data_IF_832274054163
#
_entry.id   IF_832274054163
#
_cell.length_a   1.000
_cell.length_b   1.000
_cell.length_c   1.000
_cell.angle_alpha   90.00
_cell.angle_beta   90.00
_cell.angle_gamma   90.00
#
_symmetry.space_group_name_H-M   'P 1'
#
loop_
_entity.id
_entity.type
_entity.pdbx_description
1 polymer ?
#
# COMPACT_ATOMS: atom_id res chain seq x y z
N UNK A 1 -33.91 23.13 -11.44
CA UNK A 1 -32.94 23.44 -11.79
C UNK A 1 -31.60 22.43 -11.59
N UNK A 2 -30.72 23.07 -12.31
CA UNK A 2 -29.68 21.96 -13.01
C UNK A 2 -28.71 21.68 -11.55
N UNK A 3 -28.53 20.33 -11.06
CA UNK A 3 -27.82 20.34 -9.84
C UNK A 3 -26.92 19.93 -10.31
N UNK A 4 -26.39 20.16 -11.68
CA UNK A 4 -24.76 20.13 -11.91
C UNK A 4 -24.04 21.74 -12.06
N UNK A 5 -25.05 22.39 -11.37
CA UNK A 5 -24.03 24.02 -11.80
C UNK A 5 -24.11 24.32 -10.46
N UNK A 6 -24.44 23.80 -9.41
CA UNK A 6 -25.10 24.04 -8.21
C UNK A 6 -23.28 23.30 -7.21
N UNK A 7 -22.54 22.18 -8.01
CA UNK A 7 -21.60 22.05 -7.17
C UNK A 7 -20.54 22.54 -7.41
N UNK A 8 -20.20 23.16 -8.82
CA UNK A 8 -19.13 23.97 -8.94
C UNK A 8 -18.78 25.15 -8.52
N UNK A 9 -19.62 25.56 -7.54
CA UNK A 9 -19.50 26.75 -7.03
C UNK A 9 -18.56 26.82 -5.78
N UNK A 10 -18.69 25.61 -5.09
CA UNK A 10 -18.31 25.07 -4.03
C UNK A 10 -17.30 24.48 -3.95
N UNK A 11 -17.10 23.42 -4.54
CA UNK A 11 -15.44 22.88 -5.04
C UNK A 11 -14.42 23.71 -5.91
N UNK A 12 -13.63 23.67 -5.24
CA UNK A 12 -11.70 23.87 -5.83
C UNK A 12 -11.19 23.45 -5.66
N UNK A 13 -10.49 23.34 -6.39
CA UNK A 13 -8.88 22.28 -6.40
C UNK A 13 -8.10 22.56 -5.46
N UNK A 14 -7.91 23.31 -4.61
CA UNK A 14 -7.37 23.72 -3.17
C UNK A 14 -7.89 22.69 -2.15
N UNK A 15 -9.26 22.61 -2.30
CA UNK A 15 -9.81 21.42 -1.78
C UNK A 15 -9.74 19.96 -2.22
N UNK A 16 -10.09 19.43 -3.19
CA UNK A 16 -9.78 18.29 -3.81
C UNK A 16 -8.30 18.00 -3.51
N UNK A 17 -7.41 18.81 -4.05
CA UNK A 17 -5.70 18.58 -3.63
C UNK A 17 -6.05 17.89 -1.68
N UNK A 18 -7.28 18.68 -1.00
CA UNK A 18 -6.28 18.08 0.40
C UNK A 18 -7.47 16.68 1.53
N UNK A 19 -8.29 16.54 0.43
CA UNK A 19 -9.02 15.49 0.31
C UNK A 19 -8.15 14.26 1.00
N UNK A 20 -8.20 13.14 1.22
CA UNK A 20 -7.55 12.01 1.69
C UNK A 20 -7.55 11.33 0.42
N UNK A 21 -8.94 11.18 -0.30
CA UNK A 21 -9.49 10.15 -1.27
C UNK A 21 -8.87 11.24 -2.70
N UNK A 22 -8.28 9.96 -3.87
CA UNK A 22 -8.16 11.07 -5.04
C UNK A 22 -9.22 10.81 -6.00
N UNK A 23 -9.54 11.67 -6.46
CA UNK A 23 -10.94 11.81 -7.43
C UNK A 23 -10.43 10.79 -8.50
N UNK A 24 -11.19 10.19 -9.21
CA UNK A 24 -10.84 9.53 -10.77
C UNK A 24 -10.66 10.74 -11.81
N UNK A 25 -10.35 10.30 -13.38
CA UNK A 25 -10.45 11.09 -14.01
C UNK A 25 -11.52 12.15 -14.64
N UNK A 26 -12.53 10.70 -14.63
CA UNK A 26 -13.90 11.30 -14.56
C UNK A 26 -14.72 11.83 -13.77
N UNK A 27 -14.25 12.33 -12.31
CA UNK A 27 -14.65 12.52 -11.37
C UNK A 27 -14.30 13.78 -10.97
N UNK A 28 -13.12 14.01 -11.82
CA UNK A 28 -12.60 15.79 -12.07
C UNK A 28 -13.32 16.41 -12.91
N UNK A 29 -13.71 15.94 -14.17
CA UNK A 29 -14.19 16.02 -15.24
C UNK A 29 -15.66 16.65 -14.84
N UNK A 30 -16.33 15.87 -14.00
CA UNK A 30 -17.56 16.41 -13.37
C UNK A 30 -17.86 17.27 -12.59
N UNK A 31 -16.66 17.59 -11.58
CA UNK A 31 -16.63 18.73 -10.72
C UNK A 31 -16.07 19.71 -11.16
N UNK A 32 -14.90 19.86 -11.85
CA UNK A 32 -14.07 20.48 -12.39
C UNK A 32 -13.38 20.45 -13.94
N UNK A 33 -14.59 20.50 -14.88
CA UNK A 33 -14.27 20.17 -16.14
C UNK A 33 -12.84 21.24 -16.78
N UNK A 34 -12.44 22.23 -16.03
CA UNK A 34 -11.51 22.88 -16.83
C UNK A 34 -10.31 22.80 -16.06
N UNK A 35 -10.16 21.51 -15.02
CA UNK A 35 -8.62 21.52 -14.06
C UNK A 35 -8.04 20.21 -15.21
N UNK A 36 -6.96 20.23 -15.74
CA UNK A 36 -6.02 19.27 -16.03
C UNK A 36 -6.29 18.06 -14.61
N UNK A 37 -5.98 16.68 -15.01
CA UNK A 37 -6.70 15.70 -14.29
C UNK A 37 -4.88 15.20 -14.19
N UNK A 38 -3.73 15.41 -15.24
CA UNK A 38 -2.33 15.13 -14.96
C UNK A 38 -1.57 16.06 -13.87
N UNK A 39 -2.20 16.98 -13.42
CA UNK A 39 -1.59 18.32 -13.04
C UNK A 39 -2.45 18.18 -11.55
N UNK A 40 -3.49 17.84 -11.60
CA UNK A 40 -4.36 17.37 -10.26
C UNK A 40 -3.35 16.38 -9.27
N UNK A 41 -3.61 15.46 -10.24
CA UNK A 41 -3.32 14.07 -9.55
C UNK A 41 -2.09 14.14 -9.30
N UNK A 42 -0.81 15.14 -9.74
CA UNK A 42 0.70 14.97 -9.51
C UNK A 42 0.63 15.83 -8.09
N UNK A 43 -0.45 17.00 -8.29
CA UNK A 43 -0.16 17.69 -7.02
C UNK A 43 -0.86 17.05 -5.63
N UNK A 44 -1.82 16.21 -6.08
CA UNK A 44 -2.01 15.57 -4.86
C UNK A 44 -0.90 14.36 -4.06
N UNK A 45 -0.23 13.89 -5.06
CA UNK A 45 0.55 13.23 -4.52
C UNK A 45 1.62 13.50 -4.07
N UNK A 46 2.23 14.68 -4.63
CA UNK A 46 3.34 15.43 -4.30
C UNK A 46 2.94 16.00 -2.28
N UNK A 47 1.79 16.30 -2.46
CA UNK A 47 1.43 16.43 -0.77
C UNK A 47 1.26 14.79 0.08
N UNK A 48 0.46 14.18 -0.68
CA UNK A 48 -0.04 12.54 0.08
C UNK A 48 1.15 11.72 0.51
N UNK A 49 2.19 11.85 -0.99
CA UNK A 49 3.15 10.63 -0.74
C UNK A 49 3.91 10.73 1.02
N UNK A 50 4.34 11.80 1.05
CA UNK A 50 5.28 12.17 2.14
C UNK A 50 4.48 12.18 3.21
N UNK A 51 3.19 12.65 3.11
CA UNK A 51 2.26 12.71 4.56
C UNK A 51 2.45 10.89 4.97
N UNK A 52 1.91 10.00 4.04
CA UNK A 52 1.96 8.78 4.63
C UNK A 52 3.06 7.70 4.41
N UNK A 53 4.21 8.22 4.47
CA UNK A 53 5.64 8.28 4.44
C UNK A 53 5.86 8.79 6.17
N UNK A 54 5.88 9.98 6.26
CA UNK A 54 6.39 10.74 7.86
C UNK A 54 5.30 9.41 8.90
N UNK A 55 3.90 9.13 8.63
CA UNK A 55 2.76 8.90 9.32
C UNK A 55 2.88 7.61 9.46
N UNK A 56 3.64 7.20 9.05
CA UNK A 56 4.27 5.20 8.84
C UNK A 56 5.83 5.04 9.10
N UNK A 57 6.32 5.82 8.92
CA UNK A 57 8.04 5.75 9.52
C UNK A 57 8.15 4.45 10.63
N UNK A 58 8.20 5.23 11.67
CA UNK A 58 8.03 4.73 13.23
C UNK A 58 7.44 3.35 13.17
N UNK A 59 6.19 2.87 11.86
CA UNK A 59 5.55 1.79 11.99
C UNK A 59 6.33 0.19 11.88
N UNK A 60 6.88 -0.71 12.86
CA UNK A 60 7.47 -1.83 12.31
C UNK A 60 7.55 -2.76 10.85
N UNK A 61 5.37 -2.57 10.71
CA UNK A 61 5.34 -3.59 9.30
C UNK A 61 5.74 -2.44 8.04
N UNK A 62 5.77 -1.39 8.08
CA UNK A 62 6.13 -0.57 7.01
C UNK A 62 7.59 -0.58 6.89
N UNK A 63 8.40 -0.09 8.10
CA UNK A 63 10.08 -0.45 7.82
C UNK A 63 10.10 -2.22 7.39
N UNK A 64 9.77 -3.07 7.90
CA UNK A 64 9.87 -3.87 7.53
C UNK A 64 9.25 -4.42 5.49
N UNK A 65 8.11 -3.71 5.38
CA UNK A 65 7.81 -4.04 4.13
C UNK A 65 8.59 -3.13 2.80
N UNK A 66 8.85 -2.21 3.59
CA UNK A 66 9.51 -0.77 2.44
C UNK A 66 11.03 -0.18 2.57
N UNK A 67 11.68 -0.60 3.77
CA UNK A 67 12.30 0.12 4.18
C UNK A 67 13.48 -1.12 3.87
N UNK A 68 13.10 -2.43 4.44
CA UNK A 68 14.02 -3.91 4.91
C UNK A 68 14.40 -4.22 3.44
N UNK A 69 16.12 -4.57 3.34
CA UNK A 69 16.28 -4.65 1.69
C UNK A 69 15.84 -6.22 1.50
N UNK A 70 16.01 -7.41 2.56
CA UNK A 70 15.41 -8.46 2.59
C UNK A 70 14.59 -8.66 2.23
N UNK A 71 13.28 -8.02 2.70
CA UNK A 71 11.66 -8.51 2.17
C UNK A 71 11.91 -7.99 1.38
N UNK A 72 11.94 -7.13 0.32
CA UNK A 72 12.10 -6.32 -1.06
C UNK A 72 12.65 -7.66 -1.89
N UNK A 73 13.84 -8.36 -1.57
CA UNK A 73 14.15 -8.73 -2.84
C UNK A 73 13.85 -10.45 -2.82
N UNK A 74 13.30 -10.77 -1.93
CA UNK A 74 12.49 -12.28 -1.18
C UNK A 74 11.14 -11.92 -1.86
N UNK A 75 10.43 -10.71 -2.47
CA UNK A 75 8.96 -10.51 -3.03
C UNK A 75 9.64 -10.49 -4.54
N UNK A 76 10.63 -10.13 -4.40
CA UNK A 76 11.12 -9.25 -6.50
C UNK A 76 11.36 -10.91 -6.99
N UNK A 77 12.49 -11.77 -5.95
CA UNK A 77 11.97 -12.98 -6.58
C UNK A 77 10.98 -13.86 -6.88
N UNK A 78 9.88 -13.67 -5.72
CA UNK A 78 9.11 -14.22 -5.73
C UNK A 78 7.77 -14.34 -6.75
N UNK A 79 8.05 -12.98 -7.13
CA UNK A 79 6.89 -12.43 -8.64
C UNK A 79 7.71 -12.46 -9.72
N UNK A 80 8.79 -13.29 -9.87
CA UNK A 80 9.22 -14.14 -10.94
C UNK A 80 8.53 -15.60 -11.17
N UNK A 81 8.15 -16.19 -10.23
CA UNK A 81 7.22 -17.46 -10.53
C UNK A 81 5.82 -17.54 -10.64
N UNK A 82 5.67 -18.02 -11.45
CA UNK A 82 4.26 -18.84 -11.58
C UNK A 82 3.60 -19.10 -10.68
N UNK A 83 2.72 -18.63 -9.79
CA UNK A 83 2.13 -19.60 -8.41
C UNK A 83 0.98 -20.57 -8.79
N UNK A 84 1.10 -21.54 -7.66
CA UNK A 84 0.24 -22.22 -7.34
C UNK A 84 -1.17 -22.44 -6.30
N UNK A 85 -2.08 -22.29 -6.78
CA UNK A 85 -3.39 -22.53 -5.57
C UNK A 85 -3.23 -23.64 -4.82
N UNK A 86 -2.57 -25.16 -4.86
CA UNK A 86 -2.60 -25.97 -4.73
C UNK A 86 -1.98 -25.87 -3.35
N UNK A 87 -2.60 -26.08 -2.24
CA UNK A 87 -2.12 -26.31 -0.74
C UNK A 87 -2.33 -27.56 0.03
N UNK A 88 -1.00 -28.76 -0.28
CA UNK A 88 -0.72 -29.89 -0.21
C UNK A 88 -0.72 -30.52 1.27
N UNK A 89 -0.72 -29.19 2.34
CA UNK A 89 -0.15 -29.49 3.61
C UNK A 89 -1.39 -28.70 4.68
N UNK A 90 -0.94 -28.80 6.38
CA UNK A 90 -1.59 -28.57 7.02
C UNK A 90 -1.27 -27.05 7.46
N UNK A 91 -1.97 -26.07 7.90
CA UNK A 91 -1.90 -25.13 7.97
C UNK A 91 -2.12 -24.87 9.77
N UNK A 92 -1.30 -23.75 10.18
CA UNK A 92 -0.89 -23.16 11.60
C UNK A 92 -1.41 -21.91 10.98
N UNK A 93 -2.54 -20.97 12.08
CA UNK A 93 -2.79 -19.82 11.97
C UNK A 93 -1.64 -19.12 13.20
N UNK A 94 -1.14 -18.10 13.39
CA UNK A 94 -0.93 -17.28 14.34
C UNK A 94 -1.68 -15.99 14.46
N UNK A 95 -2.16 -15.89 15.95
CA UNK A 95 -3.10 -14.63 15.91
C UNK A 95 -2.49 -13.79 17.05
N UNK A 96 -2.96 -12.80 17.52
CA UNK A 96 -2.20 -11.67 18.28
C UNK A 96 -1.03 -11.13 18.20
N UNK A 97 -0.05 -11.26 17.21
CA UNK A 97 1.18 -10.71 16.86
C UNK A 97 0.89 -9.25 17.52
N UNK A 98 2.01 -9.27 18.37
CA UNK A 98 1.73 -7.48 18.90
C UNK A 98 2.26 -6.40 17.45
N UNK A 99 1.69 -5.52 17.57
CA UNK A 99 2.52 -4.28 16.52
C UNK A 99 3.55 -3.87 17.10
N UNK A 100 4.04 -3.82 17.42
CA UNK A 100 5.51 -3.41 17.57
C UNK A 100 6.25 -4.58 17.63
N UNK A 101 5.86 -5.75 17.20
CA UNK A 101 6.96 -6.68 17.10
C UNK A 101 7.60 -6.65 15.91
N UNK A 102 8.77 -6.05 15.16
CA UNK A 102 9.59 -6.17 14.10
C UNK A 102 9.81 -7.50 13.09
N UNK A 103 9.08 -6.86 11.87
CA UNK A 103 8.90 -8.04 11.10
C UNK A 103 10.16 -9.16 11.02
N UNK A 104 11.07 -8.89 10.84
CA UNK A 104 12.53 -9.41 11.24
C UNK A 104 12.25 -10.41 12.50
N UNK A 105 12.16 -10.66 13.30
CA UNK A 105 11.69 -10.93 14.61
C UNK A 105 10.55 -12.38 14.35
N UNK A 106 9.62 -11.51 13.68
CA UNK A 106 8.38 -12.08 13.16
C UNK A 106 9.33 -13.84 12.22
N UNK A 107 9.69 -13.21 11.59
CA UNK A 107 10.67 -13.73 10.11
C UNK A 107 11.40 -15.17 10.75
N UNK A 108 11.90 -14.39 11.78
CA UNK A 108 13.34 -15.86 12.65
C UNK A 108 12.87 -16.48 13.55
N UNK A 109 11.64 -16.17 14.01
CA UNK A 109 10.66 -17.30 14.96
C UNK A 109 9.83 -18.21 14.32
N UNK A 110 9.19 -18.19 13.18
CA UNK A 110 8.71 -19.01 12.47
C UNK A 110 9.39 -19.50 11.26
N UNK A 111 10.42 -18.96 11.22
CA UNK A 111 11.19 -19.92 10.17
C UNK A 111 11.89 -20.85 10.76
N UNK A 112 11.46 -21.36 12.02
CA UNK A 112 12.18 -22.64 13.39
C UNK A 112 11.05 -23.54 12.83
N UNK A 113 10.10 -23.30 12.50
CA UNK A 113 9.11 -23.87 13.22
C UNK A 113 8.98 -25.81 12.35
N UNK A 114 8.69 -26.55 13.18
CA UNK A 114 9.52 -27.78 12.87
C UNK A 114 8.23 -28.16 11.57
N UNK A 115 9.07 -28.66 10.11
CA UNK A 115 8.51 -29.45 9.10
C UNK A 115 7.91 -28.09 8.12
N UNK A 116 8.27 -26.97 8.49
CA UNK A 116 8.12 -25.85 7.76
C UNK A 116 7.98 -26.26 6.21
N UNK A 117 7.31 -25.81 5.21
CA UNK A 117 7.16 -25.52 3.77
C UNK A 117 7.08 -24.07 3.46
N UNK A 118 6.28 -23.26 3.91
CA UNK A 118 6.22 -21.83 4.00
C UNK A 118 5.71 -21.14 4.98
N UNK A 119 5.62 -20.03 5.00
CA UNK A 119 5.24 -19.13 5.98
C UNK A 119 4.85 -17.37 5.24
N UNK A 120 3.47 -16.94 5.65
CA UNK A 120 3.64 -15.07 5.48
C UNK A 120 2.84 -14.83 5.97
N UNK A 121 3.36 -13.17 6.43
CA UNK A 121 2.79 -12.36 7.41
C UNK A 121 1.71 -11.77 6.48
N UNK A 122 0.63 -11.73 6.83
CA UNK A 122 -0.87 -11.43 6.21
C UNK A 122 -0.64 -9.62 6.42
N UNK A 123 -1.05 -9.20 5.06
CA UNK A 123 -0.96 -7.67 5.09
C UNK A 123 -1.86 -7.26 5.52
N UNK A 124 -1.32 -5.88 6.40
CA UNK A 124 -2.30 -5.19 7.47
C UNK A 124 -3.25 -4.34 6.60
N UNK A 125 -4.16 -4.16 6.70
CA UNK A 125 -5.21 -3.02 6.24
C UNK A 125 -6.01 -2.50 7.47
N UNK A 126 -6.64 -1.60 6.38
CA UNK A 126 -7.71 -0.83 7.40
C UNK A 126 -8.75 -2.07 7.87
N UNK A 127 -9.19 -2.73 6.99
CA UNK A 127 -10.33 -3.74 7.42
C UNK A 127 -9.86 -4.70 8.10
N UNK A 128 -8.46 -5.02 8.65
CA UNK A 128 -8.50 -6.07 9.52
C UNK A 128 -8.07 -4.84 10.94
N UNK A 129 -8.16 -3.97 10.69
CA UNK A 129 -7.35 -3.21 12.04
C UNK A 129 -6.18 -3.12 12.24
N UNK A 130 -5.73 -3.24 11.35
CA UNK A 130 -4.11 -3.58 11.04
C UNK A 130 -3.33 -4.96 12.26
N UNK A 131 -4.45 -5.50 12.39
CA UNK A 131 -3.92 -7.03 13.02
C UNK A 131 -2.94 -7.78 12.83
N UNK A 132 -2.06 -8.23 13.30
CA UNK A 132 -1.16 -9.39 12.74
C UNK A 132 -1.11 -10.93 12.50
N UNK A 133 -1.72 -11.03 11.15
CA UNK A 133 -1.59 -12.91 11.46
C UNK A 133 -0.50 -13.19 10.27
N UNK A 134 -0.62 -14.55 10.84
CA UNK A 134 0.66 -15.28 10.35
C UNK A 134 0.11 -16.73 9.94
N UNK A 135 0.21 -17.15 8.57
CA UNK A 135 -0.17 -18.60 8.25
C UNK A 135 1.23 -18.96 8.05
N UNK A 136 1.05 -20.44 8.62
CA UNK A 136 1.59 -20.98 8.88
C UNK A 136 1.95 -22.65 7.79
N UNK A 137 2.35 -23.06 6.31
CA UNK A 137 2.02 -24.01 6.17
C UNK A 137 3.15 -25.43 6.55
N UNK A 138 2.66 -26.22 6.85
CA UNK A 138 3.81 -27.42 7.08
C UNK A 138 3.65 -28.61 6.12
N UNK A 139 5.03 -29.10 5.75
CA UNK A 139 4.97 -30.32 4.64
C UNK A 139 3.54 -31.36 4.79
N UNK A 140 3.01 -31.72 3.73
CA UNK A 140 1.87 -32.83 3.67
C UNK A 140 1.64 -33.77 4.79
N UNK A 141 2.73 -34.66 5.73
CA UNK A 141 2.57 -35.61 6.37
C UNK A 141 3.10 -34.80 7.61
N UNK A 142 3.37 -33.76 7.87
CA UNK A 142 3.68 -33.22 8.97
C UNK A 142 2.28 -33.26 10.48
N UNK A 143 2.68 -33.08 11.70
CA UNK A 143 1.56 -33.41 12.63
C UNK A 143 1.37 -31.86 13.01
N UNK A 144 0.24 -31.55 13.24
CA UNK A 144 -0.21 -29.75 13.18
C UNK A 144 0.68 -29.40 14.90
N UNK A 145 0.35 -30.42 15.84
CA UNK A 145 0.24 -30.33 17.30
C UNK A 145 1.48 -30.42 17.79
N UNK A 146 2.51 -31.04 16.70
CA UNK A 146 3.99 -31.06 17.39
C UNK A 146 4.51 -29.90 17.14
N UNK A 147 3.88 -29.85 15.85
CA UNK A 147 4.53 -27.93 15.46
C UNK A 147 4.19 -26.69 16.28
N UNK A 148 3.10 -26.81 16.74
CA UNK A 148 2.20 -25.91 17.66
C UNK A 148 3.14 -26.02 18.96
N UNK A 149 3.24 -27.27 19.63
CA UNK A 149 3.99 -27.08 20.89
C UNK A 149 5.05 -26.94 21.06
N UNK A 150 6.19 -27.45 19.48
CA UNK A 150 7.42 -26.53 19.78
C UNK A 150 7.47 -25.48 19.61
N UNK A 151 6.32 -24.50 18.79
CA UNK A 151 6.41 -23.20 18.24
C UNK A 151 6.41 -22.19 19.74
N UNK A 152 5.46 -23.02 20.49
CA UNK A 152 4.89 -22.45 22.28
C UNK A 152 5.92 -22.38 22.92
N UNK A 153 7.25 -23.36 22.80
CA UNK A 153 8.50 -23.32 23.27
C UNK A 153 9.37 -22.42 22.99
N UNK A 154 9.24 -21.92 22.03
CA UNK A 154 10.03 -20.89 21.01
C UNK A 154 9.28 -19.51 21.86
N UNK A 155 8.22 -19.11 21.44
CA UNK A 155 7.41 -18.23 21.95
C UNK A 155 7.12 -18.03 22.92
N UNK A 156 7.75 -17.10 24.00
CA UNK A 156 7.79 -16.75 25.47
C UNK A 156 6.44 -16.68 25.93
N UNK A 157 6.00 -17.16 26.92
CA UNK A 157 4.88 -16.78 27.97
C UNK A 157 4.09 -15.65 27.61
N UNK A 158 4.83 -14.23 27.54
CA UNK A 158 4.85 -13.57 27.53
C UNK A 158 4.37 -12.30 26.44
N UNK A 159 4.29 -13.30 25.66
CA UNK A 159 3.72 -12.10 24.00
C UNK A 159 2.66 -12.44 23.28
N UNK A 160 1.63 -13.44 24.30
CA UNK A 160 0.11 -13.40 23.92
C UNK A 160 0.13 -14.21 22.13
N UNK A 161 0.94 -14.64 22.23
CA UNK A 161 0.59 -15.07 20.36
C UNK A 161 0.01 -16.25 20.63
N UNK A 162 -1.21 -16.31 20.26
CA UNK A 162 -2.03 -17.61 19.93
C UNK A 162 -1.96 -18.45 18.64
N UNK A 163 -1.22 -20.02 18.69
CA UNK A 163 -1.07 -20.98 17.76
C UNK A 163 -2.59 -22.12 17.85
N UNK A 164 -3.00 -22.20 16.40
CA UNK A 164 -4.43 -22.64 16.51
C UNK A 164 -4.24 -23.24 15.04
N UNK A 165 -4.61 -24.90 14.52
CA UNK A 165 -4.62 -25.22 13.55
C UNK A 165 -5.61 -24.63 12.82
N UNK A 166 -5.28 -24.64 11.25
CA UNK A 166 -6.49 -23.68 10.62
C UNK A 166 -6.97 -24.65 9.45
N UNK A 167 -8.23 -25.12 9.56
CA UNK A 167 -8.77 -25.95 8.25
C UNK A 167 -9.12 -25.35 6.67
N UNK A 168 -8.34 -25.41 6.09
CA UNK A 168 -8.15 -25.13 4.58
C UNK A 168 -9.20 -26.12 3.83
N UNK A 169 -9.61 -26.78 4.66
CA UNK A 169 -10.77 -27.60 3.30
C UNK A 169 -11.15 -27.28 2.31
N UNK A 170 -12.28 -25.95 2.89
CA UNK A 170 -12.85 -24.86 2.19
C UNK A 170 -12.67 -24.40 1.39
N UNK A 171 -11.06 -24.08 1.21
CA UNK A 171 -10.73 -23.28 0.34
C UNK A 171 -10.10 -23.85 -1.15
N UNK A 172 -11.03 -22.74 -2.10
CA UNK A 172 -10.90 -23.12 -3.32
C UNK A 172 -9.81 -22.05 -3.84
N UNK A 173 -9.53 -22.34 -4.90
CA UNK A 173 -8.61 -21.00 -6.29
C UNK A 173 -10.14 -19.97 -6.64
N UNK A 174 -9.82 -18.66 -6.55
CA UNK A 174 -10.65 -17.81 -6.59
C UNK A 174 -10.98 -17.51 -8.49
N UNK A 175 -12.23 -17.81 -8.48
CA UNK A 175 -12.63 -17.47 -10.29
C UNK A 175 -12.12 -16.03 -10.36
N UNK A 176 -11.70 -15.59 -11.52
CA UNK A 176 -11.53 -14.41 -11.44
C UNK A 176 -12.83 -13.77 -12.64
N UNK A 177 -13.41 -12.79 -12.56
CA UNK A 177 -14.40 -12.34 -13.14
C UNK A 177 -13.88 -11.09 -14.17
N UNK A 178 -14.39 -11.44 -15.37
CA UNK A 178 -13.55 -10.49 -16.63
C UNK A 178 -15.08 -10.15 -18.04
N UNK A 179 -15.28 -9.50 -18.14
CA UNK A 179 -15.20 -9.09 -20.01
C UNK A 179 -14.63 -9.56 -21.28
N UNK A 180 -14.82 -9.42 -22.41
CA UNK A 180 -13.87 -9.61 -23.42
C UNK A 180 -13.32 -8.48 -23.75
N UNK A 181 -14.16 -7.04 -23.43
CA UNK A 181 -13.81 -5.95 -23.43
C UNK A 181 -12.59 -5.22 -22.58
N UNK A 182 -12.30 -5.77 -21.83
CA UNK A 182 -11.29 -6.09 -20.43
C UNK A 182 -9.71 -6.52 -21.03
N UNK A 183 -9.77 -6.43 -21.94
CA UNK A 183 -8.82 -6.86 -22.62
C UNK A 183 -7.31 -5.60 -22.60
N UNK A 184 -7.77 -4.27 -22.63
CA UNK A 184 -7.02 -3.11 -22.61
C UNK A 184 -6.44 -2.69 -21.31
N UNK A 185 -7.61 -3.08 -19.92
CA UNK A 185 -7.37 -2.43 -19.23
C UNK A 185 -6.69 -3.18 -18.45
N UNK A 186 -6.71 -4.86 -18.47
CA UNK A 186 -6.02 -5.84 -17.86
C UNK A 186 -4.74 -6.06 -18.48
N UNK A 187 -4.82 -5.50 -19.92
CA UNK A 187 -2.76 -5.32 -20.10
C UNK A 187 -2.64 -4.26 -19.84
N UNK A 188 -2.92 -3.08 -19.54
CA UNK A 188 -2.27 -1.94 -19.07
C UNK A 188 -2.38 -1.55 -17.44
N UNK A 189 -2.55 -2.66 -16.73
CA UNK A 189 -2.32 -3.41 -15.33
C UNK A 189 -1.33 -4.02 -15.25
N UNK A 190 -1.40 -4.76 -16.26
CA UNK A 190 -0.24 -5.48 -16.31
C UNK A 190 0.80 -5.43 -16.63
N UNK A 191 1.17 -4.05 -17.09
CA UNK A 191 2.12 -3.46 -17.90
C UNK A 191 2.86 -2.43 -16.34
N UNK A 192 1.69 -1.88 -16.08
CA UNK A 192 2.05 -1.40 -14.42
C UNK A 192 2.49 -2.02 -13.16
N UNK A 193 2.04 -3.32 -13.41
CA UNK A 193 2.42 -4.35 -12.17
C UNK A 193 3.71 -4.64 -12.63
N UNK A 194 4.18 -5.00 -13.88
CA UNK A 194 5.35 -5.62 -14.38
C UNK A 194 6.64 -3.74 -14.02
N UNK A 195 5.95 -2.57 -14.16
CA UNK A 195 7.25 -1.64 -13.93
C UNK A 195 7.34 -1.54 -12.39
N UNK A 196 6.41 -1.67 -11.53
CA UNK A 196 6.15 -1.39 -10.27
C UNK A 196 7.12 -2.57 -9.18
N UNK A 197 7.70 -3.74 -10.42
CA UNK A 197 8.71 -5.08 -9.76
C UNK A 197 9.57 -4.84 -10.53
N UNK A 198 9.69 -3.94 -11.54
CA UNK A 198 10.56 -4.35 -12.06
C UNK A 198 10.97 -5.45 -12.77
N UNK A 199 9.77 -6.07 -13.56
CA UNK A 199 10.35 -7.06 -14.14
C UNK A 199 9.65 -7.41 -15.86
N UNK A 200 10.54 -7.97 -16.23
CA UNK A 200 10.46 -8.12 -17.78
C UNK A 200 8.78 -8.94 -18.07
N UNK A 201 8.28 -7.96 -18.91
CA UNK A 201 6.89 -7.95 -19.24
C UNK A 201 6.68 -9.37 -20.39
N UNK A 202 7.38 -9.06 -21.33
CA UNK A 202 7.65 -10.34 -22.06
C UNK A 202 8.07 -12.04 -21.47
N UNK A 203 9.07 -11.54 -20.75
CA UNK A 203 9.63 -12.86 -20.20
C UNK A 203 8.66 -13.96 -19.22
N UNK A 204 7.61 -12.59 -18.20
CA UNK A 204 7.30 -13.30 -17.18
C UNK A 204 5.58 -14.15 -18.01
N UNK A 205 5.41 -13.47 -18.98
CA UNK A 205 4.28 -13.84 -20.18
C UNK A 205 4.81 -15.46 -20.85
N UNK A 206 5.73 -15.40 -21.13
CA UNK A 206 5.82 -16.61 -22.10
C UNK A 206 6.25 -17.53 -20.59
N UNK A 207 7.10 -17.20 -19.67
CA UNK A 207 6.98 -18.38 -18.24
C UNK A 207 5.50 -18.57 -18.06
N UNK A 208 4.29 -17.78 -17.61
CA UNK A 208 3.10 -18.35 -17.45
C UNK A 208 2.50 -18.65 -18.98
N UNK A 209 2.59 -18.68 -20.03
CA UNK A 209 2.74 -19.44 -21.27
C UNK A 209 2.48 -20.96 -20.90
N UNK A 210 3.97 -21.01 -20.83
CA UNK A 210 4.27 -22.45 -20.78
C UNK A 210 4.35 -23.41 -19.68
N UNK A 211 3.07 -22.96 -18.60
CA UNK A 211 2.66 -23.46 -17.65
C UNK A 211 1.70 -23.78 -17.87
N UNK A 212 0.87 -23.43 -19.27
CA UNK A 212 -0.12 -23.74 -19.20
C UNK A 212 -0.44 -25.07 -19.88
N UNK A 213 -1.22 -25.85 -19.88
CA UNK A 213 -1.13 -27.17 -20.44
C UNK A 213 -1.42 -27.27 -21.59
N UNK A 214 -2.20 -25.89 -22.62
CA UNK A 214 -3.07 -25.89 -23.98
C UNK A 214 -2.38 -24.93 -24.46
N UNK A 215 -2.08 -25.13 -25.93
CA UNK A 215 -1.68 -24.34 -27.05
C UNK A 215 -2.27 -23.68 -27.23
N UNK A 216 -3.45 -23.80 -27.46
CA UNK A 216 -4.33 -22.78 -28.05
C UNK A 216 -5.09 -21.88 -27.29
N UNK A 217 -4.20 -21.22 -26.23
CA UNK A 217 -4.59 -20.09 -25.57
C UNK A 217 -4.31 -18.92 -26.16
N UNK A 218 -5.33 -17.89 -26.84
CA UNK A 218 -5.25 -16.97 -27.46
C UNK A 218 -4.69 -16.04 -26.13
N UNK A 219 -3.30 -15.25 -26.69
CA UNK A 219 -2.68 -14.61 -25.60
C UNK A 219 -2.86 -13.08 -25.21
N UNK A 220 -3.64 -12.51 -26.88
CA UNK A 220 -4.51 -11.26 -26.64
C UNK A 220 -5.72 -11.42 -26.37
N UNK A 221 -6.29 -11.89 -24.97
CA UNK A 221 -7.21 -12.22 -24.31
C UNK A 221 -7.31 -11.85 -22.73
N UNK A 222 -8.83 -11.16 -22.36
CA UNK A 222 -8.80 -10.68 -20.95
C UNK A 222 -8.85 -11.63 -20.12
N UNK A 223 -9.71 -12.83 -20.38
CA UNK A 223 -8.77 -14.07 -19.94
C UNK A 223 -7.10 -14.57 -19.82
N UNK A 224 -6.22 -14.47 -20.57
CA UNK A 224 -5.09 -15.02 -20.68
C UNK A 224 -4.35 -13.67 -19.32
N UNK A 225 -4.40 -12.07 -19.57
CA UNK A 225 -4.02 -11.55 -18.77
C UNK A 225 -4.58 -11.83 -17.41
N UNK A 226 -5.90 -11.66 -17.41
CA UNK A 226 -6.37 -11.84 -15.76
C UNK A 226 -5.80 -13.17 -15.29
N UNK A 227 -5.49 -14.37 -15.75
CA UNK A 227 -5.04 -15.39 -15.33
C UNK A 227 -3.53 -15.14 -14.98
N UNK A 228 -2.44 -14.49 -15.85
CA UNK A 228 -1.59 -13.69 -15.82
C UNK A 228 -1.22 -13.31 -14.45
N UNK A 229 -2.00 -12.05 -14.40
CA UNK A 229 -2.19 -10.80 -13.25
C UNK A 229 -2.54 -11.63 -11.75
N UNK A 230 -3.58 -13.14 -11.89
CA UNK A 230 -3.71 -14.22 -11.00
C UNK A 230 -2.28 -14.54 -10.22
N UNK A 231 -1.63 -15.41 -11.10
CA UNK A 231 -0.68 -16.68 -11.25
C UNK A 231 0.43 -15.96 -11.08
N UNK A 232 1.00 -14.77 -11.62
CA UNK A 232 2.32 -14.30 -11.65
C UNK A 232 2.39 -12.72 -10.30
N UNK A 233 1.41 -11.89 -10.19
CA UNK A 233 1.42 -10.51 -9.26
C UNK A 233 0.44 -10.84 -8.20
N UNK A 234 -0.62 -12.12 -7.85
CA UNK A 234 -1.05 -12.30 -7.39
C UNK A 234 -2.40 -11.30 -7.24
N UNK A 235 -2.57 -10.69 -8.26
CA UNK A 235 -3.66 -9.61 -8.20
C UNK A 235 -4.96 -10.25 -8.65
N UNK A 236 -5.96 -9.80 -7.49
CA UNK A 236 -7.40 -10.36 -8.21
C UNK A 236 -7.51 -9.09 -8.99
N UNK A 237 -8.15 -9.04 -10.64
CA UNK A 237 -8.56 -8.21 -11.36
C UNK A 237 -10.12 -7.66 -11.12
N UNK A 238 -10.27 -8.85 -10.14
CA UNK A 238 -12.25 -8.90 -9.59
C UNK A 238 -12.15 -7.97 -8.81
N UNK A 239 -11.49 -8.05 -7.35
CA UNK A 239 -11.06 -7.51 -6.36
C UNK A 239 -10.31 -5.55 -6.58
N UNK A 240 -9.55 -5.74 -7.60
CA UNK A 240 -8.56 -5.32 -7.86
C UNK A 240 -7.70 -4.92 -6.92
N UNK A 241 -6.94 -5.97 -5.52
CA UNK A 241 -6.01 -6.63 -4.75
C UNK A 241 -5.42 -7.14 -5.32
N UNK A 242 -4.27 -6.92 -4.81
CA UNK A 242 -2.78 -7.69 -5.15
C UNK A 242 -2.76 -8.00 -3.43
N UNK A 243 -2.07 -9.63 -3.26
CA UNK A 243 -2.13 -10.49 -2.45
C UNK A 243 -0.42 -10.55 -2.28
N UNK A 244 -0.24 -11.05 -0.79
CA UNK A 244 1.44 -11.35 -0.96
C UNK A 244 1.90 -13.26 -0.94
N UNK A 245 0.45 -13.64 -0.89
CA UNK A 245 0.45 -15.31 -1.20
C UNK A 245 -0.59 -15.60 -1.61
N UNK A 246 -0.67 -17.08 -2.25
CA UNK A 246 -1.62 -18.34 -2.93
C UNK A 246 -3.08 -18.39 -1.64
N UNK A 247 -2.70 -18.65 -0.99
CA UNK A 247 -3.66 -18.86 0.39
C UNK A 247 -3.91 -17.68 0.75
N UNK A 248 -3.24 -16.40 0.72
CA UNK A 248 -4.24 -15.11 1.35
C UNK A 248 -4.71 -14.45 0.35
N UNK A 249 -4.66 -15.02 -0.85
CA UNK A 249 -5.81 -14.97 -1.97
C UNK A 249 -6.88 -15.80 -2.04
N UNK A 250 -6.58 -17.01 -1.87
CA UNK A 250 -7.30 -17.60 -2.00
C UNK A 250 -8.67 -17.35 -0.73
N UNK A 251 -8.06 -16.72 0.44
CA UNK A 251 -8.97 -16.62 1.56
C UNK A 251 -9.87 -15.28 1.50
N UNK A 252 -9.38 -14.22 0.91
CA UNK A 252 -9.54 -12.82 0.45
C UNK A 252 -10.49 -12.74 -0.58
N UNK A 253 -10.27 -13.60 -1.33
CA UNK A 253 -10.69 -13.73 -2.48
C UNK A 253 -12.70 -14.39 -2.30
N UNK A 254 -13.04 -15.56 -1.28
CA UNK A 254 -14.05 -16.17 -1.31
C UNK A 254 -15.36 -15.70 -1.44
N UNK A 255 -15.12 -14.04 -1.17
CA UNK A 255 -16.93 -13.06 -1.33
C UNK A 255 -16.21 -12.18 -2.47
N UNK A 256 -15.49 -12.68 -3.36
CA UNK A 256 -15.33 -11.41 -4.03
C UNK A 256 -16.22 -10.74 -4.92
N UNK A 257 -16.60 -9.03 -4.89
CA UNK A 257 -17.26 -8.56 -5.85
C UNK A 257 -17.07 -7.53 -6.48
N UNK A 258 -17.03 -7.21 -7.76
CA UNK A 258 -17.04 -6.06 -8.15
C UNK A 258 -17.41 -4.86 -7.17
N UNK A 259 -16.70 -4.26 -6.76
CA UNK A 259 -17.14 -2.43 -6.08
C UNK A 259 -16.66 -1.30 -6.78
N UNK A 260 -17.67 -0.35 -6.75
CA UNK A 260 -16.76 0.41 -7.15
C UNK A 260 -15.49 1.14 -6.59
N UNK A 261 -15.07 0.87 -5.83
CA UNK A 261 -13.36 0.87 -4.73
C UNK A 261 -12.68 -0.03 -6.21
N UNK A 262 -13.72 -0.79 -6.41
CA UNK A 262 -12.32 -1.93 -7.39
C UNK A 262 -12.56 -1.51 -8.62
N UNK A 263 -13.57 -0.83 -9.14
CA UNK A 263 -13.28 -0.25 -10.67
C UNK A 263 -12.21 1.01 -10.54
N UNK A 264 -12.16 1.80 -9.24
CA UNK A 264 -11.34 2.76 -9.38
C UNK A 264 -10.27 2.76 -8.81
N UNK A 265 -10.16 1.69 -8.15
CA UNK A 265 -8.20 0.77 -8.19
C UNK A 265 -7.71 0.49 -9.82
N UNK A 266 -8.81 -0.38 -10.22
CA UNK A 266 -8.63 -0.72 -11.53
C UNK A 266 -8.37 0.56 -12.14
N UNK A 267 -8.88 1.90 -13.09
CA UNK A 267 -8.42 2.78 -13.19
C UNK A 267 -7.30 3.40 -12.94
N UNK A 268 -6.74 3.32 -11.42
CA UNK A 268 -5.83 4.12 -11.32
C UNK A 268 -4.28 3.46 -11.62
N UNK A 269 -4.78 1.83 -11.12
CA UNK A 269 -3.27 0.71 -11.78
C UNK A 269 -2.92 0.87 -13.06
N UNK A 270 -3.90 0.92 -13.83
CA UNK A 270 -3.63 0.94 -15.34
C UNK A 270 -3.37 2.46 -15.82
N UNK A 271 -3.49 3.33 -15.15
CA UNK A 271 -2.83 4.44 -15.02
C UNK A 271 -1.55 5.09 -15.07
N UNK A 272 -0.61 4.26 -13.72
CA UNK A 272 0.05 4.33 -13.14
C UNK A 272 1.22 4.30 -13.64
N UNK A 273 2.20 5.39 -13.45
CA UNK A 273 3.32 6.07 -13.82
C UNK A 273 4.54 6.07 -13.36
N UNK A 274 4.45 5.35 -11.90
CA UNK A 274 5.10 5.72 -10.74
C UNK A 274 5.25 7.22 -10.38
N UNK A 275 6.35 7.19 -9.49
CA UNK A 275 7.00 8.69 -8.47
C UNK A 275 8.13 9.07 -8.88
N UNK A 276 8.58 8.93 -10.20
CA UNK A 276 10.03 9.47 -10.24
C UNK A 276 9.90 10.89 -10.44
N UNK A 277 8.52 11.75 -10.49
CA UNK A 277 8.92 13.10 -10.50
C UNK A 277 9.22 13.45 -9.25
N UNK A 278 8.38 13.11 -8.16
CA UNK A 278 8.71 13.35 -6.65
C UNK A 278 10.27 13.40 -6.22
N UNK A 279 11.12 14.17 -6.42
CA UNK A 279 11.89 14.32 -6.06
C UNK A 279 11.94 14.52 -4.38
N UNK A 280 13.16 13.35 -3.30
CA UNK A 280 13.25 13.81 -2.19
C UNK A 280 14.09 15.00 -2.31
N UNK A 281 13.82 16.04 -0.63
CA UNK A 281 14.68 17.17 -0.16
C UNK A 281 16.03 16.80 -0.12
N UNK A 282 16.92 17.57 -0.91
CA UNK A 282 18.13 17.39 -0.68
C UNK A 282 17.82 17.65 1.02
N UNK A 283 19.62 17.57 1.21
CA UNK A 283 20.26 17.63 2.78
C UNK A 283 20.39 18.97 3.12
N UNK A 284 20.28 20.03 2.28
CA UNK A 284 20.31 21.39 2.17
C UNK A 284 19.26 22.05 2.20
N UNK A 285 18.39 21.72 1.50
CA UNK A 285 16.71 21.69 1.64
C UNK A 285 16.36 21.68 3.00
N UNK A 286 16.57 20.26 3.68
CA UNK A 286 16.44 19.86 5.15
C UNK A 286 16.87 20.64 6.23
N UNK A 287 18.16 21.01 5.85
CA UNK A 287 18.72 22.11 6.65
C UNK A 287 18.49 23.77 6.87
N UNK A 288 18.18 23.99 5.44
CA UNK A 288 17.14 25.46 5.11
C UNK A 288 15.74 25.35 5.92
N UNK A 289 14.89 24.20 6.15
CA UNK A 289 13.80 24.27 6.46
C UNK A 289 14.31 24.35 8.64
N UNK A 290 14.99 23.96 8.77
CA UNK A 290 15.74 23.91 9.87
C UNK A 290 16.69 25.30 10.41
N UNK A 291 16.28 26.17 9.61
CA UNK A 291 17.13 27.40 9.12
C UNK A 291 15.83 28.63 9.68
N UNK A 292 15.82 29.47 10.66
CA UNK A 292 14.81 30.73 10.98
C UNK A 292 15.93 32.19 10.32
N UNK A 293 15.16 32.61 9.53
CA UNK A 293 15.80 33.61 9.27
C UNK A 293 15.38 34.90 10.06
N UNK A 294 15.75 35.18 10.86
CA UNK A 294 15.38 36.15 11.75
C UNK A 294 15.53 38.01 11.08
N UNK A 295 16.67 38.45 10.56
CA UNK A 295 17.15 39.57 9.82
C UNK A 295 18.04 38.99 8.99
N UNK A 296 17.99 40.42 8.15
CA UNK A 296 19.37 40.45 7.00
C UNK A 296 20.66 39.88 7.84
N UNK A 297 21.36 38.63 7.43
CA UNK A 297 22.65 38.59 7.69
C UNK A 297 22.09 37.84 9.20
N UNK A 298 21.15 37.61 9.74
CA UNK A 298 21.35 36.91 11.17
C UNK A 298 20.50 35.32 11.14
N UNK A 299 20.91 34.38 11.16
CA UNK A 299 19.98 33.12 10.79
C UNK A 299 20.21 32.15 12.17
N UNK A 300 19.18 31.88 12.63
CA UNK A 300 18.80 31.06 14.07
C UNK A 300 18.59 29.09 13.51
N UNK A 301 19.32 28.53 14.35
CA UNK A 301 19.23 27.02 13.95
C UNK A 301 18.09 26.84 15.24
N UNK A 302 17.13 25.42 14.42
CA UNK A 302 16.08 25.29 14.67
C UNK A 302 16.15 24.14 15.78
N UNK A 303 17.72 23.52 16.00
CA UNK A 303 18.03 22.19 16.79
C UNK A 303 18.05 23.25 18.37
N UNK A 304 18.89 23.86 18.22
CA UNK A 304 20.00 24.62 19.44
C UNK A 304 19.03 26.10 20.02
N UNK A 305 18.31 26.56 18.88
CA UNK A 305 18.39 28.19 18.35
C UNK A 305 19.37 29.44 18.71
N UNK A 306 20.52 28.59 18.68
CA UNK A 306 21.37 29.79 18.37
C UNK A 306 21.53 30.40 17.34
N UNK A 307 22.09 32.16 17.16
CA UNK A 307 22.24 32.53 15.90
C UNK A 307 23.62 32.57 15.88
N UNK A 308 23.89 33.20 14.37
CA UNK A 308 24.39 33.05 13.49
C UNK A 308 24.56 34.44 12.19
N UNK A 309 26.16 34.58 12.55
CA UNK A 309 26.14 35.93 11.23
C UNK A 309 25.71 35.52 10.18
N UNK A 310 26.13 34.57 9.45
CA UNK A 310 26.21 34.09 7.90
C UNK A 310 25.84 33.08 7.88
N UNK A 311 24.98 32.34 6.65
CA UNK A 311 24.40 30.84 6.15
C UNK A 311 25.81 30.01 6.10
N UNK A 312 26.99 30.20 5.81
CA UNK A 312 28.18 29.36 5.94
C UNK A 312 28.19 29.05 7.42
N UNK A 313 28.27 29.81 8.50
CA UNK A 313 28.31 29.61 9.86
C UNK A 313 27.17 28.68 10.38
N UNK A 314 26.06 28.79 10.02
CA UNK A 314 24.81 28.00 10.14
C UNK A 314 25.05 26.49 9.76
N UNK A 315 25.84 26.63 8.60
CA UNK A 315 25.68 25.29 8.14
C UNK A 315 26.68 24.38 8.65
N UNK A 316 28.09 24.89 9.27
CA UNK A 316 29.35 24.93 9.56
C UNK A 316 29.20 24.27 11.35
N UNK A 317 27.82 24.83 11.65
CA UNK A 317 27.54 24.80 13.28
C UNK A 317 26.12 23.13 13.11
N UNK A 318 25.64 23.16 11.87
CA UNK A 318 25.03 22.20 12.04
C UNK A 318 25.58 20.89 12.05
N UNK A 319 26.92 20.75 10.90
CA UNK A 319 27.76 19.53 11.16
C UNK A 319 28.87 19.07 12.18
N UNK A 320 29.14 20.40 12.93
CA UNK A 320 29.86 20.21 13.94
C UNK A 320 29.09 19.90 15.26
N UNK A 321 28.28 20.25 15.17
CA UNK A 321 27.14 20.09 16.62
C UNK A 321 25.86 19.54 16.71
N UNK A 322 25.09 18.91 15.89
CA UNK A 322 24.08 18.27 15.06
C UNK A 322 24.49 17.27 13.56
N UNK A 323 25.43 16.52 14.47
CA UNK A 323 26.01 15.08 13.70
C UNK A 323 24.89 14.19 13.48
N UNK A 324 24.32 13.90 14.86
CA UNK A 324 23.33 12.77 15.06
C UNK A 324 21.88 13.03 14.35
N UNK A 325 21.79 14.32 14.35
CA UNK A 325 20.38 15.74 13.51
C UNK A 325 20.49 15.26 12.39
N UNK A 326 21.98 15.20 11.61
CA UNK A 326 22.46 15.13 9.97
C UNK A 326 22.34 13.67 9.96
N UNK A 327 23.13 12.88 10.41
CA UNK A 327 22.70 11.68 9.97
C UNK A 327 21.08 11.09 9.95
N UNK A 328 20.70 11.16 11.02
CA UNK A 328 18.99 10.79 10.82
C UNK A 328 18.24 11.82 9.63
N UNK A 329 18.48 12.86 9.38
CA UNK A 329 18.32 13.34 7.99
C UNK A 329 18.57 12.84 6.98
N UNK A 330 19.75 12.37 6.92
CA UNK A 330 20.32 11.91 5.43
C UNK A 330 19.62 10.20 5.34
N UNK A 331 19.61 9.72 6.45
CA UNK A 331 18.72 8.46 6.42
C UNK A 331 17.59 8.49 6.35
N UNK A 332 17.11 9.39 6.75
CA UNK A 332 14.93 9.92 6.35
C UNK A 332 15.10 10.31 4.71
N UNK A 333 16.25 11.03 4.10
CA UNK A 333 16.36 10.67 2.89
C UNK A 333 16.34 9.46 1.90
N UNK A 334 16.87 9.22 2.42
CA UNK A 334 17.20 7.83 1.89
C UNK A 334 16.39 6.54 2.23
N UNK A 335 15.38 6.74 3.01
CA UNK A 335 14.19 5.90 3.52
C UNK A 335 13.47 5.96 2.46
N UNK A 336 13.12 7.51 2.20
CA UNK A 336 12.35 7.94 1.01
C UNK A 336 12.17 7.66 -0.21
N UNK A 337 13.53 7.74 -0.78
CA UNK A 337 13.78 7.40 -1.60
C UNK A 337 13.81 5.66 -2.18
N UNK A 338 14.10 4.96 -0.71
CA UNK A 338 13.77 3.50 -1.18
C UNK A 338 12.06 3.46 -1.08
N UNK A 339 11.43 3.80 -0.19
CA UNK A 339 9.97 3.72 0.15
C UNK A 339 9.36 4.25 -1.83
N UNK A 340 9.92 5.18 -2.07
CA UNK A 340 9.45 5.67 -3.40
C UNK A 340 9.46 4.47 -4.54
N UNK A 341 11.01 4.02 -4.67
CA UNK A 341 10.82 2.31 -5.24
C UNK A 341 10.12 1.39 -5.22
N UNK A 342 9.48 1.57 -3.73
CA UNK A 342 9.10 0.09 -3.39
C UNK A 342 7.80 0.08 -3.08
N UNK A 343 6.48 1.42 -3.18
CA UNK A 343 5.39 1.18 -3.39
C UNK A 343 4.52 0.12 -4.46
N UNK A 344 3.87 -0.13 -3.74
CA UNK A 344 3.09 -1.54 -4.66
C UNK A 344 1.58 -0.83 -4.41
N UNK A 345 0.42 -2.14 -4.63
CA UNK A 345 -0.50 -1.61 -4.63
C UNK A 345 -1.21 -1.55 -3.46
N UNK A 346 -0.90 -1.98 -2.45
CA UNK A 346 -1.32 -2.00 -0.89
C UNK A 346 -1.21 -0.61 -0.91
N UNK A 347 0.32 0.02 -0.41
CA UNK A 347 0.09 1.11 -0.59
C UNK A 347 -0.38 2.33 -1.48
N UNK A 348 -0.18 2.13 -2.96
CA UNK A 348 -0.89 2.74 -3.53
C UNK A 348 -2.33 3.02 -3.33
N UNK A 349 -3.26 2.02 -2.41
CA UNK A 349 -4.20 2.00 -2.19
C UNK A 349 -4.56 2.64 -0.84
N UNK A 350 -3.12 2.92 -0.01
CA UNK A 350 -3.52 4.31 1.29
C UNK A 350 -3.12 5.13 0.74
N UNK A 351 -2.18 5.63 -0.48
CA UNK A 351 -2.39 6.42 -0.58
C UNK A 351 -3.39 7.29 -1.72
N UNK A 352 -3.89 6.55 -2.44
CA UNK A 352 -5.47 7.32 -2.95
C UNK A 352 -6.41 7.01 -2.01
N UNK A 353 -6.35 6.33 -0.99
CA UNK A 353 -7.55 6.30 -0.27
C UNK A 353 -8.78 5.60 -0.51
N UNK A 354 -8.05 4.52 -1.30
CA UNK A 354 -9.03 3.18 -1.72
C UNK A 354 -8.96 2.33 -0.86
N UNK A 355 -7.93 1.94 0.20
CA UNK A 355 -8.33 0.75 1.05
C UNK A 355 -9.41 0.94 1.67
N UNK A 356 -10.12 1.38 1.84
CA UNK A 356 -11.30 1.52 1.99
C UNK A 356 -12.64 1.44 1.07
N UNK A 357 -13.69 0.60 1.46
CA UNK A 357 -14.76 0.29 -0.05
C UNK A 357 -15.85 1.67 -0.36
N UNK A 358 -15.56 2.79 0.50
CA UNK A 358 -16.57 3.68 0.78
C UNK A 358 -16.10 4.87 -0.67
N UNK A 359 -17.11 5.57 -1.43
CA UNK A 359 -16.79 6.16 -2.19
C UNK A 359 -16.55 7.88 -1.80
N UNK A 360 -15.84 8.72 -2.39
CA UNK A 360 -15.76 9.81 -1.66
C UNK A 360 -17.22 10.39 -1.45
N UNK A 361 -17.11 10.83 -0.19
CA UNK A 361 -18.88 11.32 -0.52
C UNK A 361 -19.15 13.15 -0.90
N UNK A 362 -18.70 13.45 -1.40
CA UNK A 362 -18.63 14.87 -2.00
C UNK A 362 -18.60 14.63 -3.63
N UNK A 363 -18.73 13.18 -4.30
CA UNK A 363 -19.16 13.30 -5.63
C UNK A 363 -20.36 12.66 -5.53
N UNK A 364 -21.07 12.01 -4.42
CA UNK A 364 -22.74 11.92 -4.23
C UNK A 364 -23.30 12.69 -4.32
N UNK A 365 -24.38 13.32 -5.09
CA UNK A 365 -25.17 14.36 -5.05
C UNK A 365 -26.23 14.01 -4.21
N UNK A 366 -26.13 14.87 -2.97
CA UNK A 366 -27.02 14.53 -1.64
C UNK A 366 -28.15 15.58 -2.59
N UNK A 367 -28.89 14.87 -2.88
CA UNK A 367 -30.09 16.16 -3.97
C UNK A 367 -30.99 16.44 -2.86
N UNK A 368 -31.03 16.09 -1.94
CA UNK A 368 -32.33 16.95 -0.63
C UNK A 368 -31.97 17.82 0.02
N UNK A 369 -30.32 17.97 0.00
CA UNK A 369 -29.58 19.12 0.68
C UNK A 369 -28.43 20.13 -0.30
N UNK A 370 -28.65 21.44 -0.61
CA UNK A 370 -27.97 22.14 -1.51
C UNK A 370 -26.45 22.20 -0.16
N UNK A 371 -25.54 21.30 0.36
CA UNK A 371 -24.55 20.86 1.03
C UNK A 371 -23.94 19.70 0.56
N UNK A 372 -22.32 20.63 0.56
CA UNK A 372 -21.22 19.38 0.21
C UNK A 372 -21.54 18.29 1.41
N UNK A 373 -20.90 17.18 1.59
CA UNK A 373 -20.66 16.54 2.41
C UNK A 373 -19.25 16.50 2.54
N UNK A 374 -18.41 16.69 3.87
CA UNK A 374 -17.28 16.59 3.30
C UNK A 374 -16.82 15.05 4.12
N UNK A 375 -15.68 14.61 3.46
CA UNK A 375 -15.31 13.13 4.07
C UNK A 375 -13.92 13.59 5.26
N UNK A 376 -14.34 14.64 6.12
CA UNK A 376 -13.65 14.82 7.31
C UNK A 376 -14.06 13.94 8.63
N UNK A 377 -13.05 12.97 8.58
CA UNK A 377 -13.08 11.86 9.97
C UNK A 377 -13.27 13.10 11.19
N UNK A 378 -14.86 12.79 11.47
CA UNK A 378 -15.15 13.34 12.94
C UNK A 378 -15.10 14.77 13.18
N UNK A 379 -15.38 16.02 12.62
CA UNK A 379 -15.10 17.27 13.12
C UNK A 379 -15.95 17.75 14.15
N UNK A 380 -15.81 17.18 14.91
CA UNK A 380 -16.58 17.39 16.29
C UNK A 380 -16.01 19.07 17.01
N UNK A 381 -16.77 19.99 15.98
CA UNK A 381 -16.47 21.27 16.44
C UNK A 381 -18.00 21.86 17.39
N UNK A 382 -18.01 21.35 18.71
CA UNK A 382 -18.73 22.58 19.77
C UNK A 382 -19.41 21.49 20.30
N UNK A 383 -20.01 22.03 21.47
CA UNK A 383 -21.02 21.29 22.29
C UNK A 383 -22.32 21.51 21.73
N UNK A 384 -23.09 19.89 21.57
CA UNK A 384 -24.33 20.40 21.47
C UNK A 384 -25.10 20.42 22.56
N UNK A 385 -25.32 21.94 22.67
CA UNK A 385 -26.78 21.90 23.65
C UNK A 385 -28.29 21.37 22.98
N UNK A 386 -28.26 20.19 23.75
CA UNK A 386 -29.79 19.71 23.36
C UNK A 386 -30.92 20.58 24.34
N UNK A 387 -31.58 21.77 23.80
CA UNK A 387 -32.54 21.83 24.54
C UNK A 387 -33.54 21.13 24.80
N UNK A 388 -34.21 20.60 25.97
CA UNK A 388 -35.61 19.77 26.48
C UNK A 388 -36.92 20.71 25.57
#
# INVERSE_FOLDING_TARGET
>A
MDTKRTLVDKIDIFFLLKQQRLVTKRELEMVLPIQSYEDYSTNYYRRRVPEVFDKSLGKEWFIYRYLDNSFFEQRRKTICNVHSFKIEGPCIIARNIPDSMPGSVIYSIFSKCVNLERFWIQQQTSQNGFSRLCYIILQKEANTQDSIKFMKSILDKGLGVQLEEFDISGVSEPEISFEDDDYQMSASIFTSLSRMFDVNEEEVLEKYASTLEDSSTERNTAKFICGALKSIFLYCYTCAHQYDDPLEMMMGCRNHKATDTATRRREFLANYRGFGYLHPKTKEEELNNMTTIVNENHYKCGFCGKSFESEKFIFNHFNNKHEDEIKRIEKSIEDFKKFLQRIDCFMLGVIEGTDDDRIPRFILPNIKDDRIVYDMGCVFSGEIVINK
#
